data_IF_214426421491
#
_entry.id   IF_214426421491
#
_cell.length_a   1.000
_cell.length_b   1.000
_cell.length_c   1.000
_cell.angle_alpha   90.00
_cell.angle_beta   90.00
_cell.angle_gamma   90.00
#
_symmetry.space_group_name_H-M   'P 1'
#
loop_
_entity.id
_entity.type
_entity.pdbx_description
1 polymer ?
#
# COMPACT_ATOMS: atom_id res chain seq x y z
N UNK A 1 -23.87 21.10 18.94
CA UNK A 1 -23.93 20.03 18.06
C UNK A 1 -22.71 20.09 16.85
N UNK A 2 -21.94 19.97 17.17
CA UNK A 2 -21.05 19.83 16.17
C UNK A 2 -21.19 19.21 15.04
N UNK A 3 -21.77 19.98 13.84
CA UNK A 3 -21.89 19.39 12.23
C UNK A 3 -21.18 18.61 12.11
N UNK A 4 -20.83 16.81 11.91
CA UNK A 4 -19.72 16.46 10.89
C UNK A 4 -19.36 16.79 9.58
N UNK A 5 -18.05 16.96 9.23
CA UNK A 5 -17.59 17.90 8.10
C UNK A 5 -18.97 17.28 6.79
N UNK A 6 -19.46 18.90 6.43
CA UNK A 6 -20.15 18.05 4.93
C UNK A 6 -19.68 18.26 3.77
N UNK A 7 -20.03 17.11 3.50
CA UNK A 7 -19.21 16.59 2.10
C UNK A 7 -18.52 17.50 1.33
N UNK A 8 -19.02 18.40 1.49
CA UNK A 8 -18.76 19.88 0.31
C UNK A 8 -17.66 20.02 1.05
N UNK A 9 -17.15 20.13 2.68
CA UNK A 9 -15.65 20.22 3.70
C UNK A 9 -14.81 19.54 2.86
N UNK A 10 -15.49 17.94 3.07
CA UNK A 10 -14.24 16.56 2.52
C UNK A 10 -13.68 16.96 1.64
N UNK A 11 -14.33 17.28 0.32
CA UNK A 11 -14.00 17.84 -1.10
C UNK A 11 -13.13 19.00 -1.12
N UNK A 12 -13.20 19.97 -0.60
CA UNK A 12 -12.44 20.77 -0.47
C UNK A 12 -11.15 20.45 0.43
N UNK A 13 -11.32 20.07 1.25
CA UNK A 13 -10.12 19.41 2.37
C UNK A 13 -8.98 18.05 1.37
N UNK A 14 -9.71 17.20 0.45
CA UNK A 14 -8.63 16.31 -0.13
C UNK A 14 -8.17 17.42 -1.58
N UNK A 15 -8.96 18.32 -2.01
CA UNK A 15 -8.35 19.07 -3.29
C UNK A 15 -6.73 20.03 -2.61
N UNK A 16 -7.33 20.46 -1.37
CA UNK A 16 -6.53 21.41 -0.61
C UNK A 16 -5.18 20.31 0.01
N UNK A 17 -5.39 19.29 -0.06
CA UNK A 17 -4.35 19.19 0.97
C UNK A 17 -3.71 17.93 -0.46
N UNK A 18 -4.10 17.51 -1.16
CA UNK A 18 -3.13 17.57 -2.61
C UNK A 18 -2.65 18.57 -3.36
N UNK A 19 -2.86 19.56 -3.22
CA UNK A 19 -2.44 20.92 -3.56
C UNK A 19 -1.15 21.16 -2.72
N UNK A 20 -1.35 21.29 -1.63
CA UNK A 20 -0.09 21.44 -0.77
C UNK A 20 0.71 20.45 -0.58
N UNK A 21 0.60 18.79 -1.06
CA UNK A 21 1.54 18.32 -1.02
C UNK A 21 2.26 17.84 -2.35
N UNK A 22 1.38 18.29 -3.14
CA UNK A 22 2.45 18.21 -4.38
C UNK A 22 3.09 19.71 -4.59
N UNK A 23 2.75 20.53 -4.26
CA UNK A 23 3.60 22.06 -4.62
C UNK A 23 4.78 21.82 -3.08
N UNK A 24 4.29 20.97 -2.58
CA UNK A 24 5.45 21.29 -0.77
C UNK A 24 6.41 19.38 -1.30
N UNK A 25 6.65 18.70 -2.12
CA UNK A 25 6.58 17.25 -2.04
C UNK A 25 8.15 17.27 -1.73
N UNK A 26 8.90 18.09 -2.55
CA UNK A 26 10.59 17.79 -2.03
C UNK A 26 10.65 18.28 -0.45
N UNK A 27 9.72 19.44 -0.14
CA UNK A 27 10.51 19.91 1.01
C UNK A 27 9.60 19.12 2.07
N UNK A 28 8.41 18.19 2.05
CA UNK A 28 7.97 17.06 2.88
C UNK A 28 8.92 16.06 2.61
N UNK A 29 9.23 15.55 1.37
CA UNK A 29 10.14 14.36 1.35
C UNK A 29 11.29 14.27 2.18
N UNK A 30 11.89 15.59 1.79
CA UNK A 30 13.71 15.84 2.47
C UNK A 30 13.78 16.48 3.96
N UNK A 31 12.67 16.79 4.38
CA UNK A 31 12.75 17.79 5.38
C UNK A 31 13.48 16.96 6.77
N UNK A 32 14.61 17.61 6.60
CA UNK A 32 15.28 17.70 8.08
C UNK A 32 15.26 18.21 9.26
N UNK A 33 14.21 18.63 9.92
CA UNK A 33 14.13 19.06 11.27
C UNK A 33 13.92 17.99 11.70
N UNK A 34 13.08 16.74 11.39
CA UNK A 34 12.29 15.79 12.30
C UNK A 34 13.52 14.28 11.75
N UNK A 35 14.36 13.93 12.26
CA UNK A 35 14.97 12.56 11.88
C UNK A 35 13.94 11.35 11.96
N UNK A 36 12.86 11.44 12.85
CA UNK A 36 11.90 10.20 13.29
C UNK A 36 11.01 10.93 12.24
N UNK A 37 10.03 11.82 11.40
CA UNK A 37 9.76 11.67 10.51
C UNK A 37 10.48 10.84 9.50
N UNK A 38 11.65 11.37 8.93
CA UNK A 38 12.55 11.55 7.94
C UNK A 38 12.68 9.82 7.91
N UNK A 39 12.94 9.02 9.00
CA UNK A 39 13.07 7.48 9.18
C UNK A 39 11.80 6.82 8.88
N UNK A 40 10.82 7.40 9.15
CA UNK A 40 9.39 6.42 9.04
C UNK A 40 8.82 7.00 7.38
N UNK A 41 8.89 8.20 7.12
CA UNK A 41 8.17 8.44 5.74
C UNK A 41 8.90 8.27 4.68
N UNK A 42 9.89 8.48 5.10
CA UNK A 42 11.22 8.78 2.98
C UNK A 42 12.06 6.89 3.48
N UNK A 43 12.76 7.08 4.93
CA UNK A 43 13.78 5.52 4.64
C UNK A 43 13.15 4.35 4.66
N UNK A 44 11.95 4.27 5.41
CA UNK A 44 11.68 3.37 5.79
C UNK A 44 10.39 2.79 4.24
N UNK A 45 9.45 3.60 4.20
CA UNK A 45 8.49 3.78 3.17
C UNK A 45 9.28 3.09 1.68
N UNK A 46 10.61 3.88 1.33
CA UNK A 46 10.90 3.58 -0.20
C UNK A 46 11.64 2.59 -0.15
N UNK A 47 12.50 2.19 0.61
CA UNK A 47 12.55 0.52 0.44
C UNK A 47 11.26 -0.47 0.18
N UNK A 48 10.66 -0.44 1.48
CA UNK A 48 9.42 -0.99 1.62
C UNK A 48 8.55 -1.39 -0.04
N UNK A 49 8.27 -0.17 -0.40
CA UNK A 49 7.84 -0.28 -1.41
C UNK A 49 8.48 -0.90 -3.04
N UNK A 50 9.71 -0.30 -2.72
CA UNK A 50 10.79 -0.95 -3.72
C UNK A 50 10.95 -2.31 -3.36
N UNK A 51 10.93 -3.31 -2.52
CA UNK A 51 10.98 -4.44 -2.30
C UNK A 51 10.11 -5.45 -2.83
N UNK A 52 8.90 -4.57 -2.32
CA UNK A 52 7.72 -5.36 -2.99
C UNK A 52 7.56 -5.28 -4.64
N UNK A 53 8.08 -4.13 -5.05
CA UNK A 53 7.99 -3.93 -6.65
C UNK A 53 8.08 -5.47 -7.70
N UNK A 54 8.86 -6.21 -7.52
CA UNK A 54 8.92 -7.00 -8.29
C UNK A 54 7.90 -8.29 -8.21
N UNK A 55 7.32 -8.75 -6.67
CA UNK A 55 6.15 -9.91 -6.34
C UNK A 55 4.77 -9.15 -7.37
N UNK A 56 4.71 -7.42 -6.77
CA UNK A 56 3.65 -6.88 -7.82
C UNK A 56 3.73 -6.97 -9.30
N UNK A 57 5.24 -6.52 -9.67
CA UNK A 57 4.86 -6.87 -10.88
C UNK A 57 4.36 -8.08 -11.52
N UNK A 58 4.89 -9.11 -10.91
CA UNK A 58 4.20 -10.29 -11.55
C UNK A 58 2.46 -10.51 -11.41
N UNK A 59 2.07 -10.27 -10.15
CA UNK A 59 0.88 -9.98 -9.81
C UNK A 59 0.15 -9.16 -10.81
N UNK A 60 0.47 -7.65 -10.87
CA UNK A 60 0.00 -6.62 -12.23
C UNK A 60 -0.18 -7.66 -13.75
N UNK A 61 0.96 -8.44 -13.95
CA UNK A 61 1.15 -8.70 -15.47
C UNK A 61 0.31 -9.72 -15.45
N UNK A 62 -0.15 -10.75 -14.68
CA UNK A 62 -1.21 -11.75 -14.82
C UNK A 62 -2.57 -10.85 -14.80
N UNK A 63 -2.69 -9.85 -14.05
CA UNK A 63 -4.46 -9.34 -14.24
C UNK A 63 -4.54 -9.04 -15.32
N UNK A 64 -3.26 -8.36 -15.84
CA UNK A 64 -4.15 -7.65 -16.79
C UNK A 64 -3.65 -8.24 -18.46
N UNK A 65 -3.91 -9.14 -18.37
CA UNK A 65 -3.91 -9.72 -19.89
C UNK A 65 -5.33 -9.42 -20.14
N UNK A 66 -4.69 -8.87 -21.92
CA UNK A 66 -5.89 -8.80 -22.27
C UNK A 66 -6.10 -7.02 -22.02
N UNK A 67 -5.45 -6.30 -21.41
CA UNK A 67 -5.33 -4.90 -21.25
C UNK A 67 -4.10 -4.17 -21.95
N UNK A 68 -4.43 -2.90 -22.66
CA UNK A 68 -3.20 -2.34 -22.87
C UNK A 68 -2.44 -1.82 -21.99
N UNK A 69 -0.81 -1.67 -22.25
CA UNK A 69 -0.02 -0.90 -20.90
C UNK A 69 -0.57 0.29 -20.73
N UNK A 70 -0.97 1.33 -21.78
CA UNK A 70 -1.79 2.64 -21.36
C UNK A 70 -2.70 2.12 -20.30
N UNK A 71 -3.74 1.17 -20.35
CA UNK A 71 -4.65 1.41 -19.31
C UNK A 71 -3.91 0.79 -17.65
N UNK A 72 -2.98 -0.61 -18.28
CA UNK A 72 -2.18 -0.47 -16.62
C UNK A 72 -1.79 0.67 -15.95
N UNK A 73 -0.94 1.78 -16.90
CA UNK A 73 -0.16 2.73 -16.12
C UNK A 73 -0.78 3.11 -15.66
N UNK A 74 -2.04 3.95 -16.25
CA UNK A 74 -3.50 4.86 -15.95
C UNK A 74 -4.14 4.34 -15.06
N UNK A 75 -4.32 2.92 -14.51
CA UNK A 75 -5.05 2.29 -13.12
C UNK A 75 -3.98 2.78 -12.46
N UNK A 76 -2.66 2.17 -12.41
CA UNK A 76 -2.00 1.93 -11.36
C UNK A 76 -1.09 3.46 -10.70
N UNK A 77 -0.75 4.00 -11.96
CA UNK A 77 -0.16 5.37 -11.66
C UNK A 77 -0.96 6.52 -11.07
N UNK A 78 -2.12 6.00 -11.46
CA UNK A 78 -3.08 7.57 -11.54
C UNK A 78 -4.51 6.87 -10.60
N UNK A 79 -5.13 6.17 -10.75
CA UNK A 79 -6.62 6.06 -10.19
C UNK A 79 -5.99 5.59 -8.98
N UNK A 80 -5.60 4.44 -8.98
CA UNK A 80 -4.89 3.61 -7.26
C UNK A 80 -4.46 4.80 -6.47
N UNK A 81 -3.73 5.67 -6.74
CA UNK A 81 -3.26 6.92 -6.02
C UNK A 81 -4.51 7.71 -5.43
N UNK A 82 -4.90 8.15 -6.54
CA UNK A 82 -6.03 9.43 -6.14
C UNK A 82 -7.24 8.51 -5.34
N UNK A 83 -7.83 7.09 -5.71
CA UNK A 83 -8.65 6.32 -4.31
C UNK A 83 -8.14 6.09 -3.28
N UNK A 84 -6.80 6.24 -3.28
CA UNK A 84 -5.98 5.98 -1.68
C UNK A 84 -5.72 6.75 -0.91
N UNK A 85 -5.51 7.86 -1.73
CA UNK A 85 -5.88 9.21 -0.83
C UNK A 85 -6.81 9.78 -0.69
N UNK A 86 -7.83 9.68 -1.25
CA UNK A 86 -8.92 10.22 -1.18
C UNK A 86 -9.72 9.17 0.40
N UNK A 87 -9.43 7.64 0.55
CA UNK A 87 -9.67 6.86 1.35
C UNK A 87 -9.26 7.73 2.71
N UNK A 88 -7.58 7.74 3.03
CA UNK A 88 -6.49 8.48 3.80
C UNK A 88 -7.20 9.82 4.16
N UNK A 89 -7.93 10.48 3.41
CA UNK A 89 -8.02 11.69 3.72
C UNK A 89 -9.67 11.99 4.84
N UNK A 90 -10.13 10.46 3.88
CA UNK A 90 -11.39 10.52 4.51
C UNK A 90 -11.64 10.38 5.88
N UNK A 91 -10.70 8.90 6.41
CA UNK A 91 -10.68 8.34 7.55
C UNK A 91 -9.35 9.50 8.52
N UNK A 92 -8.36 9.29 8.01
CA UNK A 92 -7.82 10.83 8.70
C UNK A 92 -8.08 11.41 9.00
N UNK A 93 -8.93 12.32 8.21
CA UNK A 93 -9.47 13.90 8.81
C UNK A 93 -10.63 13.30 9.47
N UNK A 94 -11.49 12.41 9.39
CA UNK A 94 -11.96 11.80 10.81
C UNK A 94 -11.67 11.47 12.01
N UNK A 95 -10.45 10.61 11.93
CA UNK A 95 -9.75 10.78 13.12
C UNK A 95 -8.88 11.55 13.34
N UNK A 96 -8.58 12.76 13.41
CA UNK A 96 -8.08 14.32 13.83
C UNK A 96 -9.31 15.43 13.88
N UNK A 97 -10.43 14.99 13.50
CA UNK A 97 -11.43 15.45 14.23
C UNK A 97 -12.22 15.17 15.32
N UNK A 98 -11.95 13.98 15.52
CA UNK A 98 -12.26 13.65 16.69
C UNK A 98 -11.42 13.99 17.72
N UNK A 99 -9.86 13.88 17.03
CA UNK A 99 -8.77 13.99 18.27
C UNK A 99 -8.95 15.49 18.75
N UNK A 100 -9.83 16.48 17.89
CA UNK A 100 -9.30 17.85 18.45
C UNK A 100 -10.58 17.93 19.41
N UNK A 101 -11.68 16.99 18.83
CA UNK A 101 -12.89 17.09 19.67
C UNK A 101 -12.89 16.85 20.91
N UNK A 102 -12.08 15.83 21.16
CA UNK A 102 -11.79 15.32 22.44
C UNK A 102 -10.24 14.88 22.90
N UNK A 103 -9.54 15.35 23.14
CA UNK A 103 -8.32 15.19 23.33
C UNK A 103 -8.25 13.44 23.99
N UNK A 104 -7.25 12.96 23.24
CA UNK A 104 -6.66 11.43 23.50
C UNK A 104 -7.45 10.44 23.54
N UNK A 105 -8.80 11.00 22.58
CA UNK A 105 -10.04 9.65 21.81
C UNK A 105 -9.22 8.83 20.86
N UNK A 106 -8.08 9.67 20.26
CA UNK A 106 -7.31 8.98 18.86
C UNK A 106 -5.86 8.57 20.03
N UNK A 107 -5.19 9.27 19.86
CA UNK A 107 -4.20 9.62 20.45
C UNK A 107 -3.76 8.40 21.95
N UNK A 108 -4.68 8.62 22.51
CA UNK A 108 -4.78 7.52 23.96
C UNK A 108 -4.47 5.73 23.45
N UNK A 109 -5.31 4.72 22.71
CA UNK A 109 -5.49 3.79 22.52
C UNK A 109 -4.21 3.73 21.25
N UNK A 110 -3.55 4.61 20.68
CA UNK A 110 -2.33 4.68 19.66
C UNK A 110 -1.15 4.58 20.60
N UNK A 111 -0.91 5.28 21.90
CA UNK A 111 -0.23 5.05 22.34
C UNK A 111 -0.25 3.30 23.56
N UNK A 112 -1.33 3.34 23.77
CA UNK A 112 -1.59 1.79 24.84
C UNK A 112 -1.41 0.95 23.82
N UNK A 113 -2.27 0.69 22.53
CA UNK A 113 -2.61 -0.69 21.72
C UNK A 113 -1.99 -0.28 20.49
N UNK A 114 -1.13 0.80 19.83
CA UNK A 114 -0.60 1.04 18.90
C UNK A 114 -1.53 1.17 17.28
N UNK A 115 -0.63 1.25 16.58
CA UNK A 115 -1.57 1.95 14.90
C UNK A 115 -2.85 0.82 14.70
N UNK A 116 -2.70 -0.09 14.90
CA UNK A 116 -3.87 -1.47 14.57
C UNK A 116 -4.82 -0.58 15.30
N UNK A 117 -5.10 -0.39 16.08
CA UNK A 117 -6.50 -0.09 17.29
C UNK A 117 -7.21 1.30 16.36
N UNK A 118 -6.42 2.44 15.70
CA UNK A 118 -6.85 3.60 15.71
C UNK A 118 -7.86 3.39 14.43
N UNK A 119 -8.03 2.52 13.50
CA UNK A 119 -9.25 2.34 12.62
C UNK A 119 -10.29 1.98 13.22
N UNK A 120 -10.12 1.15 14.34
CA UNK A 120 -11.48 0.23 14.70
C UNK A 120 -11.84 1.76 15.72
N UNK A 121 -11.28 2.28 16.72
CA UNK A 121 -11.54 3.36 17.47
C UNK A 121 -12.13 4.30 16.71
N UNK A 122 -12.03 5.19 15.62
CA UNK A 122 -12.74 5.59 14.55
C UNK A 122 -14.02 5.16 14.31
N UNK A 123 -14.14 3.81 14.08
CA UNK A 123 -15.62 3.16 13.51
C UNK A 123 -16.23 2.98 15.10
N UNK A 124 -15.77 2.88 16.05
CA UNK A 124 -16.35 2.80 17.09
C UNK A 124 -17.01 3.88 17.63
N UNK A 125 -16.73 5.40 17.01
CA UNK A 125 -17.13 6.80 17.38
C UNK A 125 -17.87 7.03 16.74
N UNK A 126 -18.16 6.62 15.63
CA UNK A 126 -19.08 7.20 14.03
C UNK A 126 -20.12 6.36 14.78
N UNK A 127 -21.31 7.70 14.03
CA UNK A 127 -22.90 6.70 14.05
C UNK A 127 -22.81 5.54 13.23
N UNK A 128 -23.48 4.53 13.77
CA UNK A 128 -24.00 3.16 13.36
C UNK A 128 -22.71 1.99 13.26
N UNK A 129 -21.65 2.71 14.33
CA UNK A 129 -20.53 1.55 14.84
C UNK A 129 -20.96 0.25 14.70
N UNK A 130 -22.22 -0.04 15.54
CA UNK A 130 -22.60 -1.28 15.57
C UNK A 130 -22.77 -2.08 14.08
N UNK A 131 -22.70 -1.44 13.03
CA UNK A 131 -22.46 -2.27 12.07
C UNK A 131 -21.27 -1.38 10.88
N UNK A 132 -20.97 -0.52 10.87
CA UNK A 132 -19.39 -0.26 10.79
C UNK A 132 -18.17 -0.65 11.35
N UNK A 133 -18.23 -1.30 12.68
CA UNK A 133 -16.87 -2.25 13.23
C UNK A 133 -17.15 -3.44 12.55
N UNK A 134 -18.05 -4.21 12.52
CA UNK A 134 -18.04 -5.54 11.86
C UNK A 134 -17.49 -5.90 10.28
N UNK A 135 -18.40 -4.72 9.72
CA UNK A 135 -18.24 -4.16 8.43
C UNK A 135 -16.61 -4.22 8.51
N UNK A 136 -15.69 -2.91 8.69
CA UNK A 136 -14.31 -2.79 8.68
C UNK A 136 -13.77 -4.12 9.03
N UNK A 137 -13.85 -4.61 9.91
CA UNK A 137 -13.10 -5.92 10.46
C UNK A 137 -12.66 -7.16 9.56
N UNK A 138 -14.48 -7.84 8.36
CA UNK A 138 -14.73 -7.81 7.13
C UNK A 138 -13.75 -7.65 6.09
N UNK A 139 -13.80 -6.33 5.84
CA UNK A 139 -12.81 -5.47 4.89
C UNK A 139 -11.73 -5.93 4.97
N UNK A 140 -11.01 -5.78 6.43
CA UNK A 140 -9.68 -5.45 6.62
C UNK A 140 -9.68 -7.21 6.53
N UNK A 141 -10.07 -7.80 6.75
CA UNK A 141 -9.67 -9.93 6.14
C UNK A 141 -10.11 -10.08 4.77
N UNK A 142 -11.08 -9.46 4.11
CA UNK A 142 -10.72 -9.74 2.67
C UNK A 142 -9.23 -8.85 1.71
N UNK A 143 -8.97 -8.11 2.54
CA UNK A 143 -8.04 -7.62 1.67
C UNK A 143 -6.69 -8.29 2.17
N UNK A 144 -6.69 -8.63 3.38
CA UNK A 144 -5.42 -9.28 4.00
C UNK A 144 -5.55 -10.67 3.21
N UNK A 145 -6.68 -11.39 2.66
CA UNK A 145 -6.66 -12.35 2.16
C UNK A 145 -6.46 -12.34 0.64
N UNK A 146 -7.24 -11.65 0.07
CA UNK A 146 -6.76 -11.20 -1.54
C UNK A 146 -5.44 -10.41 -1.79
N UNK A 147 -4.54 -10.16 -0.81
CA UNK A 147 -3.30 -9.61 -1.12
C UNK A 147 -2.24 -10.45 -0.77
N UNK A 148 -2.63 -11.73 0.50
CA UNK A 148 -2.12 -12.59 0.51
C UNK A 148 -1.52 -13.82 0.04
N UNK A 149 -3.01 -13.80 -1.00
CA UNK A 149 -3.02 -15.22 -1.58
C UNK A 149 -2.42 -14.57 -3.13
N UNK A 150 -2.29 -13.43 -3.42
CA UNK A 150 -1.63 -12.73 -4.79
C UNK A 150 0.15 -12.67 -4.54
N UNK A 151 0.19 -12.06 -3.02
CA UNK A 151 2.03 -12.54 -2.95
C UNK A 151 2.30 -13.79 -2.97
N UNK A 152 1.61 -14.88 -2.16
CA UNK A 152 1.83 -16.57 -2.25
C UNK A 152 1.79 -16.84 -3.79
N UNK A 153 0.74 -16.36 -4.53
CA UNK A 153 1.11 -16.87 -5.96
C UNK A 153 2.54 -16.32 -6.62
N UNK A 154 2.48 -15.27 -6.23
CA UNK A 154 4.02 -14.54 -7.21
C UNK A 154 4.98 -14.94 -7.24
N UNK A 155 5.08 -15.77 -5.52
CA UNK A 155 6.58 -16.26 -5.07
C UNK A 155 6.02 -17.67 -5.68
N UNK A 156 5.15 -18.47 -5.58
CA UNK A 156 4.91 -19.96 -5.84
C UNK A 156 5.65 -19.97 -7.99
N UNK A 157 5.20 -18.59 -8.31
CA UNK A 157 5.70 -18.28 -9.92
C UNK A 157 6.92 -18.16 -9.74
N UNK A 158 7.80 -17.38 -9.23
CA UNK A 158 9.18 -16.94 -9.20
C UNK A 158 9.84 -18.19 -9.09
N UNK A 159 9.72 -19.34 -7.97
CA UNK A 159 10.36 -20.31 -7.64
C UNK A 159 10.51 -21.23 -8.46
N UNK A 160 8.91 -21.49 -9.11
CA UNK A 160 8.77 -22.91 -10.03
C UNK A 160 9.08 -22.22 -11.77
N UNK A 161 8.86 -21.12 -12.31
CA UNK A 161 9.11 -20.31 -13.67
C UNK A 161 8.12 -20.73 -14.12
N UNK A 162 7.17 -21.30 -13.45
CA UNK A 162 5.30 -21.63 -14.41
C UNK A 162 4.62 -20.45 -14.33
N UNK A 163 4.12 -20.21 -15.13
CA UNK A 163 3.26 -19.75 -15.50
C UNK A 163 1.61 -20.34 -14.15
N UNK A 164 1.51 -21.32 -14.29
CA UNK A 164 0.33 -21.94 -13.36
C UNK A 164 1.31 -22.77 -12.61
N UNK A 165 1.44 -22.16 -11.57
CA UNK A 165 2.70 -22.95 -10.24
C UNK A 165 1.74 -24.09 -9.68
N UNK A 166 2.20 -25.43 -8.88
CA UNK A 166 1.29 -26.17 -8.38
C UNK A 166 0.24 -25.91 -7.20
N UNK A 167 -0.65 -26.24 -6.87
CA UNK A 167 -1.23 -25.82 -5.80
C UNK A 167 -0.69 -25.71 -4.45
N UNK A 168 -0.40 -26.79 -4.16
CA UNK A 168 0.81 -26.64 -2.66
C UNK A 168 1.57 -26.20 -2.68
N UNK A 169 2.44 -25.63 -3.73
CA UNK A 169 3.35 -24.95 -3.74
C UNK A 169 2.82 -22.91 -3.07
N UNK A 170 1.88 -23.01 -3.82
CA UNK A 170 0.81 -21.50 -3.28
C UNK A 170 0.94 -21.55 -1.66
N UNK A 171 -0.10 -23.20 -1.63
CA UNK A 171 -0.66 -23.20 0.08
C UNK A 171 1.23 -23.41 0.83
N UNK A 172 1.49 -23.54 0.73
CA UNK A 172 3.07 -23.68 1.09
C UNK A 172 3.58 -21.97 1.58
N UNK A 173 3.76 -21.20 0.57
CA UNK A 173 4.12 -20.15 1.04
C UNK A 173 3.02 -19.23 1.14
N UNK A 174 1.72 -19.38 1.30
CA UNK A 174 0.71 -18.92 2.04
C UNK A 174 0.64 -19.05 3.72
N UNK A 175 0.89 -20.48 4.25
CA UNK A 175 1.27 -21.23 5.39
C UNK A 175 2.82 -20.68 5.69
N UNK A 176 3.81 -20.48 5.20
CA UNK A 176 5.30 -19.68 5.98
C UNK A 176 5.17 -18.25 5.91
N UNK A 177 4.38 -17.34 5.19
CA UNK A 177 3.93 -16.25 5.62
C UNK A 177 3.24 -15.85 6.65
N UNK A 178 2.23 -16.95 6.91
CA UNK A 178 1.59 -16.77 7.85
C UNK A 178 1.98 -17.38 9.51
N UNK A 179 2.88 -18.14 9.22
CA UNK A 179 3.75 -18.59 10.31
C UNK A 179 5.18 -17.74 11.15
N UNK A 180 5.25 -17.18 9.75
CA UNK A 180 6.72 -15.75 9.94
C UNK A 180 5.99 -14.93 10.75
N UNK A 181 4.90 -14.44 10.33
CA UNK A 181 4.13 -13.26 10.80
C UNK A 181 3.52 -13.35 12.10
N UNK A 182 2.85 -14.86 12.05
CA UNK A 182 2.64 -15.04 13.78
C UNK A 182 3.56 -15.32 14.96
N UNK A 183 4.69 -15.96 14.34
CA UNK A 183 5.79 -15.71 15.21
C UNK A 183 6.94 -14.15 15.24
N UNK A 184 6.61 -13.96 14.74
CA UNK A 184 7.10 -11.77 14.91
C UNK A 184 6.15 -11.28 15.86
N UNK A 185 5.57 -11.77 15.91
CA UNK A 185 4.16 -11.19 16.64
C UNK A 185 4.23 -11.60 18.35
N UNK A 186 4.77 -13.34 17.95
CA UNK A 186 5.02 -13.55 19.74
C UNK A 186 5.77 -13.00 20.09
N UNK A 187 6.87 -13.52 19.42
CA UNK A 187 8.35 -13.01 20.13
C UNK A 187 8.73 -11.71 19.75
N UNK A 188 8.13 -10.64 19.32
CA UNK A 188 8.80 -9.04 18.78
C UNK A 188 7.79 -8.25 19.91
N UNK A 189 6.36 -8.94 20.27
CA UNK A 189 5.59 -7.97 20.57
C UNK A 189 5.07 -6.82 20.22
N UNK A 190 5.33 -5.80 21.20
CA UNK A 190 5.03 -3.73 20.87
C UNK A 190 6.78 -4.01 19.24
N UNK A 191 7.33 -4.45 20.02
CA UNK A 191 8.61 -3.85 18.91
C UNK A 191 8.73 -5.00 17.63
N UNK A 192 7.94 -5.81 17.58
CA UNK A 192 7.88 -6.96 16.22
C UNK A 192 8.11 -5.79 14.77
N UNK A 193 7.44 -4.56 15.19
CA UNK A 193 7.07 -4.17 13.91
C UNK A 193 8.24 -2.93 13.49
N UNK A 194 9.15 -2.78 14.74
CA UNK A 194 10.32 -2.09 14.37
C UNK A 194 11.20 -2.75 13.64
N UNK A 195 11.68 -4.15 14.40
CA UNK A 195 12.57 -4.84 13.75
C UNK A 195 12.06 -5.83 12.06
N UNK A 196 10.76 -5.87 12.21
CA UNK A 196 10.42 -5.78 11.11
C UNK A 196 11.39 -4.78 9.88
N UNK A 197 10.53 -3.94 10.05
CA UNK A 197 10.55 -1.90 9.39
C UNK A 197 12.27 -2.24 9.14
N UNK A 198 12.93 -2.40 10.05
CA UNK A 198 14.84 -2.26 10.10
C UNK A 198 15.70 -3.38 9.33
N UNK A 199 14.66 -4.70 9.19
CA UNK A 199 14.91 -5.93 8.14
C UNK A 199 14.94 -5.60 7.08
N UNK A 200 13.00 -5.00 6.62
CA UNK A 200 13.16 -4.75 5.44
C UNK A 200 13.82 -3.74 4.64
N UNK A 201 14.35 -2.42 5.66
CA UNK A 201 15.21 -1.45 4.88
C UNK A 201 16.38 -2.61 4.79
N UNK A 202 16.84 -3.12 5.12
CA UNK A 202 18.46 -3.40 4.85
C UNK A 202 18.22 -4.57 3.72
N UNK A 203 16.93 -5.33 3.32
CA UNK A 203 16.93 -6.52 2.50
C UNK A 203 16.92 -5.62 1.24
N UNK A 204 15.98 -4.46 1.09
CA UNK A 204 15.88 -3.55 -0.18
C UNK A 204 16.85 -2.70 -0.62
N UNK A 205 18.03 -2.33 0.26
CA UNK A 205 19.61 -2.16 -0.32
C UNK A 205 19.74 -2.83 -1.47
N UNK A 206 20.14 -4.16 -1.55
CA UNK A 206 20.79 -4.82 -3.18
C UNK A 206 19.57 -4.52 -4.07
N UNK A 207 18.61 -4.42 -3.59
CA UNK A 207 17.23 -4.78 -5.39
C UNK A 207 17.16 -2.92 -5.65
N UNK A 208 18.20 -2.34 -5.13
CA UNK A 208 18.05 -0.94 -5.70
C UNK A 208 19.13 -0.88 -6.94
N UNK A 209 20.35 -2.01 -6.96
CA UNK A 209 20.69 -2.01 -8.15
C UNK A 209 20.79 -2.89 -9.14
N UNK A 210 19.28 -3.81 -8.80
CA UNK A 210 18.81 -4.63 -9.51
C UNK A 210 17.70 -3.73 -10.53
N UNK A 211 17.07 -2.78 -9.65
CA UNK A 211 16.46 -2.07 -10.63
C UNK A 211 16.66 -1.41 -11.41
N UNK A 212 18.22 -0.31 -11.67
CA UNK A 212 18.61 -0.17 -12.51
C UNK A 212 18.92 -0.16 -13.82
N UNK A 213 19.06 -2.02 -14.14
CA UNK A 213 18.80 -2.73 -15.60
C UNK A 213 17.43 -3.00 -15.73
N UNK A 214 16.72 -3.19 -15.01
CA UNK A 214 15.32 -3.59 -15.11
C UNK A 214 14.96 -2.12 -16.11
N UNK A 215 14.79 -0.97 -15.46
CA UNK A 215 14.33 0.27 -16.26
C UNK A 215 15.09 0.25 -17.72
N UNK A 216 16.08 -0.04 -17.76
CA UNK A 216 16.71 -0.38 -18.98
C UNK A 216 16.38 -1.18 -20.12
N UNK A 217 16.43 -2.28 -19.21
CA UNK A 217 15.53 -3.08 -19.92
C UNK A 217 14.19 -2.92 -20.13
N UNK A 218 13.52 -2.19 -19.29
CA UNK A 218 11.91 -1.80 -19.69
C UNK A 218 12.04 -1.30 -21.06
N UNK A 219 12.79 -0.11 -21.20
CA UNK A 219 13.03 0.88 -22.28
C UNK A 219 13.12 -0.05 -23.58
N UNK A 220 14.05 -0.32 -23.71
CA UNK A 220 15.09 -1.69 -24.78
C UNK A 220 13.64 -2.42 -25.32
N UNK A 221 13.05 -3.02 -24.60
CA UNK A 221 12.23 -4.33 -24.77
C UNK A 221 10.70 -3.17 -25.05
N UNK A 222 10.07 -2.13 -24.62
CA UNK A 222 9.11 -1.06 -25.15
C UNK A 222 9.74 -0.70 -26.75
N UNK A 223 11.19 -0.16 -26.99
CA UNK A 223 11.52 0.29 -28.37
C UNK A 223 11.34 -0.91 -29.33
N UNK A 224 11.53 -1.95 -29.24
CA UNK A 224 12.01 -2.89 -29.63
C UNK A 224 10.47 -3.81 -30.71
N UNK A 225 9.53 -3.62 -29.30
CA UNK A 225 8.31 -4.31 -29.39
C UNK A 225 7.59 -3.09 -30.32
N UNK A 226 8.08 -1.33 -30.43
CA UNK A 226 7.07 -0.44 -31.53
C UNK A 226 8.03 -0.85 -32.64
N UNK A 227 9.10 -1.07 -32.79
CA UNK A 227 9.83 -1.23 -34.25
C UNK A 227 9.40 -2.81 -34.60
N UNK A 228 8.93 -3.44 -34.29
CA UNK A 228 8.62 -4.73 -34.77
C UNK A 228 7.27 -4.30 -35.34
N UNK A 229 6.40 -3.54 -35.11
CA UNK A 229 5.28 -3.23 -35.35
C UNK A 229 4.26 -3.90 -35.02
N UNK A 230 4.49 -5.30 -33.96
CA UNK A 230 3.41 -5.64 -33.01
C UNK A 230 2.71 -4.78 -32.26
N UNK A 231 3.22 -3.63 -32.10
CA UNK A 231 1.76 -2.70 -31.83
C UNK A 231 0.91 -1.85 -32.72
N UNK A 232 0.59 -2.57 -33.74
CA UNK A 232 -0.59 -1.84 -34.08
C UNK A 232 -1.52 -1.54 -33.30
N UNK A 233 -1.86 -0.39 -33.13
CA UNK A 233 -2.87 0.10 -32.71
C UNK A 233 -4.18 -0.22 -33.57
N UNK A 234 -5.06 -1.40 -33.07
CA UNK A 234 -6.25 -1.82 -33.98
C UNK A 234 -7.12 -0.62 -33.31
N UNK A 235 -7.12 0.31 -34.23
CA UNK A 235 -7.90 1.26 -34.09
C UNK A 235 -9.18 0.93 -34.30
N UNK A 236 -10.25 1.46 -33.05
CA UNK A 236 -11.71 0.25 -32.81
C UNK A 236 -12.43 -0.19 -34.03
N UNK A 237 -12.41 -1.55 -33.52
CA UNK A 237 -14.25 -2.07 -33.71
C UNK A 237 -15.01 -1.98 -32.43
#
# INVERSE_FOLDING_TARGET
LHSFPTRRSSDLSFMSGMGFYLTNFFNISLYRGDPEWLGWWTAFYWPWFLSYGPTMALLLVRISKGRTLRQLLLVVCIVGPVITNFWFTILGGAGIFMELGTPGMISGPLKTSGMPTVLLTIMQNMPLSSILVPLSLLLVALFLFTTGAGIAYSMAIGVTGMETPYRWVIIMWGLMMGGVATLLVKIGGANAMNSLQTFIVVAAVPLFVFYIPQLWGAYTCARASYKEGKYKITDGD
#
